data_IF_171941817118
#
_entry.id   IF_171941817118
#
_cell.length_a   1.000
_cell.length_b   1.000
_cell.length_c   1.000
_cell.angle_alpha   90.00
_cell.angle_beta   90.00
_cell.angle_gamma   90.00
#
_symmetry.space_group_name_H-M   'P 1'
#
loop_
_entity.id
_entity.type
_entity.pdbx_description
1 polymer ?
#
# COMPACT_ATOMS: atom_id res chain seq x y z
N UNK A 1 63.94 41.40 -17.93
CA UNK A 1 63.98 39.90 -17.38
C UNK A 1 62.78 39.60 -16.94
N UNK A 2 61.30 39.75 -17.12
CA UNK A 2 60.65 39.05 -15.84
C UNK A 2 60.37 37.61 -15.89
N UNK A 3 60.94 36.81 -15.04
CA UNK A 3 60.48 35.44 -14.94
C UNK A 3 58.96 34.88 -15.05
N UNK A 4 58.39 34.30 -15.70
CA UNK A 4 57.42 34.01 -15.98
C UNK A 4 57.12 32.76 -14.44
N UNK A 5 56.62 32.68 -13.51
CA UNK A 5 56.36 31.91 -12.66
C UNK A 5 55.75 31.04 -12.55
N UNK A 6 56.25 29.96 -13.00
CA UNK A 6 55.13 28.54 -13.53
C UNK A 6 53.83 28.47 -13.09
N UNK A 7 53.25 28.56 -13.64
CA UNK A 7 51.53 28.26 -13.12
C UNK A 7 51.50 27.15 -12.31
N UNK A 8 50.86 26.95 -10.96
CA UNK A 8 50.72 25.87 -10.36
C UNK A 8 50.44 24.46 -11.19
N UNK A 9 50.79 23.71 -11.44
CA UNK A 9 50.38 22.36 -11.93
C UNK A 9 48.84 21.92 -11.53
N UNK A 10 47.82 22.30 -12.43
CA UNK A 10 46.40 22.44 -12.23
C UNK A 10 46.34 20.93 -12.46
N UNK A 11 46.32 20.12 -11.06
CA UNK A 11 45.99 18.72 -11.31
C UNK A 11 44.41 18.34 -11.19
N UNK A 12 43.93 18.13 -12.75
CA UNK A 12 42.34 17.98 -13.04
C UNK A 12 41.45 17.15 -11.84
N UNK A 13 42.64 16.05 -11.83
CA UNK A 13 41.75 14.95 -10.81
C UNK A 13 41.33 15.44 -9.63
N UNK A 14 42.48 16.45 -8.62
CA UNK A 14 42.34 16.89 -7.69
C UNK A 14 40.55 17.66 -7.21
N UNK A 15 40.16 18.66 -8.66
CA UNK A 15 39.25 19.05 -8.83
C UNK A 15 37.62 18.36 -8.98
N UNK A 16 38.15 17.34 -9.37
CA UNK A 16 36.74 16.36 -9.55
C UNK A 16 36.72 15.76 -8.55
N UNK A 17 37.83 15.66 -7.35
CA UNK A 17 37.60 14.70 -6.28
C UNK A 17 37.66 15.70 -5.61
N UNK A 18 37.32 16.97 -5.17
CA UNK A 18 37.24 17.94 -4.44
C UNK A 18 35.71 18.48 -5.06
N UNK A 19 35.27 18.72 -5.85
CA UNK A 19 33.47 19.07 -6.35
C UNK A 19 32.98 17.39 -5.72
N UNK A 20 33.05 16.34 -5.91
CA UNK A 20 32.70 14.95 -5.40
C UNK A 20 32.48 15.26 -3.82
N UNK A 21 33.81 15.45 -3.04
CA UNK A 21 33.81 15.64 -1.82
C UNK A 21 32.88 16.67 -1.63
N UNK A 22 32.25 17.98 -2.04
CA UNK A 22 31.62 18.70 -1.83
C UNK A 22 29.90 18.89 -1.95
N UNK A 23 29.68 17.69 -3.04
CA UNK A 23 28.39 17.08 -3.19
C UNK A 23 28.00 15.85 -2.12
N UNK A 24 29.03 15.00 -1.61
CA UNK A 24 28.41 14.32 -0.77
C UNK A 24 28.46 14.86 0.66
N UNK A 25 29.25 15.86 1.16
CA UNK A 25 28.76 17.02 2.22
C UNK A 25 27.55 17.32 1.98
N UNK A 26 27.19 17.73 0.89
CA UNK A 26 25.81 18.58 0.38
C UNK A 26 24.42 17.36 0.76
N UNK A 27 24.93 15.95 0.40
CA UNK A 27 23.45 15.08 0.41
C UNK A 27 23.71 14.73 1.46
N UNK A 28 24.85 14.53 2.57
CA UNK A 28 24.72 14.05 3.98
C UNK A 28 23.95 15.28 4.57
N UNK A 29 24.21 16.57 4.69
CA UNK A 29 22.90 17.36 5.50
C UNK A 29 22.09 17.70 4.70
N UNK A 30 21.57 17.11 3.69
CA UNK A 30 20.19 16.65 3.32
C UNK A 30 19.69 15.84 4.17
N UNK A 31 20.55 14.66 3.85
CA UNK A 31 19.86 12.68 4.46
C UNK A 31 19.52 13.20 5.82
N UNK A 32 20.63 13.98 6.37
CA UNK A 32 20.60 14.12 8.40
C UNK A 32 19.31 14.84 8.50
N UNK A 33 19.04 16.24 7.73
CA UNK A 33 17.83 17.21 7.81
C UNK A 33 16.23 16.36 7.56
N UNK A 34 16.74 15.13 6.45
CA UNK A 34 15.01 14.39 5.74
C UNK A 34 15.07 13.39 7.09
N UNK A 35 16.32 12.73 7.97
CA UNK A 35 15.83 11.88 8.58
C UNK A 35 15.35 12.40 9.89
N UNK A 36 15.53 13.97 10.67
CA UNK A 36 14.87 14.32 11.19
C UNK A 36 13.49 14.86 10.97
N UNK A 37 12.85 14.84 9.94
CA UNK A 37 11.74 15.17 9.62
C UNK A 37 10.59 13.92 8.97
N UNK A 38 11.49 13.36 9.30
CA UNK A 38 10.80 11.72 8.51
C UNK A 38 10.46 11.14 10.13
N UNK A 39 11.54 11.69 11.01
CA UNK A 39 11.06 10.89 12.75
C UNK A 39 10.21 11.59 13.10
N UNK A 40 9.55 13.41 12.79
CA UNK A 40 8.63 14.05 13.19
C UNK A 40 7.63 13.27 12.69
N UNK A 41 7.27 12.94 11.52
CA UNK A 41 5.76 12.13 10.94
C UNK A 41 5.88 11.02 11.25
N UNK A 42 6.63 10.00 11.21
CA UNK A 42 6.68 9.30 11.99
C UNK A 42 6.29 8.73 13.24
N UNK A 43 6.45 9.93 14.86
CA UNK A 43 6.21 10.15 15.91
C UNK A 43 4.28 10.27 15.74
N UNK A 44 4.19 11.04 14.85
CA UNK A 44 2.79 11.75 14.42
C UNK A 44 2.04 10.55 13.71
N UNK A 45 2.58 9.88 12.87
CA UNK A 45 1.73 8.33 12.68
C UNK A 45 1.54 7.60 13.41
N UNK A 46 2.54 6.78 14.10
CA UNK A 46 1.80 6.45 15.32
C UNK A 46 0.75 6.74 16.42
N UNK A 47 0.96 8.04 16.34
CA UNK A 47 -0.22 8.44 17.66
C UNK A 47 -1.61 8.44 16.81
N UNK A 48 -1.74 8.45 16.03
CA UNK A 48 -2.67 8.26 14.60
C UNK A 48 -3.18 6.90 14.33
N UNK A 49 -2.48 6.05 14.25
CA UNK A 49 -2.39 4.57 14.38
C UNK A 49 -2.95 3.83 15.48
N UNK A 50 -2.68 4.56 16.53
CA UNK A 50 -2.79 3.81 17.93
C UNK A 50 -4.63 4.13 18.12
N UNK A 51 -5.56 4.85 18.14
CA UNK A 51 -6.68 4.95 17.79
C UNK A 51 -7.49 3.75 16.71
N UNK A 52 -6.83 4.09 15.48
CA UNK A 52 -6.89 3.39 14.24
C UNK A 52 -7.52 1.94 14.39
N UNK A 53 -6.33 0.96 14.92
CA UNK A 53 -5.88 -0.25 15.04
C UNK A 53 -7.29 -0.80 15.98
N UNK A 54 -7.79 0.34 16.84
CA UNK A 54 -9.41 -0.74 17.48
C UNK A 54 -10.46 -1.34 16.17
N UNK A 55 -10.33 -0.08 15.64
CA UNK A 55 -11.07 -0.70 14.33
C UNK A 55 -11.57 -1.35 13.42
N UNK A 56 -9.99 -1.63 12.95
CA UNK A 56 -9.34 -2.86 12.34
C UNK A 56 -9.65 -4.30 12.95
N UNK A 57 -9.42 -4.09 13.96
CA UNK A 57 -9.62 -5.30 15.20
C UNK A 57 -10.96 -5.76 14.84
N UNK A 58 -12.00 -4.88 15.17
CA UNK A 58 -13.92 -5.36 15.33
C UNK A 58 -14.27 -5.55 13.91
N UNK A 59 -13.52 -5.40 12.90
CA UNK A 59 -13.64 -6.13 11.57
C UNK A 59 -13.49 -7.56 11.24
N UNK A 60 -11.68 -7.76 11.62
CA UNK A 60 -11.73 -8.88 11.55
C UNK A 60 -12.21 -9.76 12.67
N UNK A 61 -12.58 -9.83 13.59
CA UNK A 61 -13.19 -10.62 14.36
C UNK A 61 -14.66 -11.13 14.35
N UNK A 62 -15.53 -10.01 13.25
CA UNK A 62 -16.52 -10.82 12.27
C UNK A 62 -16.54 -11.51 11.46
N UNK A 63 -15.20 -11.64 10.36
CA UNK A 63 -14.58 -12.56 9.47
C UNK A 63 -14.31 -13.73 10.21
N UNK A 64 -13.70 -14.14 11.36
CA UNK A 64 -12.31 -14.85 11.88
C UNK A 64 -13.96 -15.74 12.23
N UNK A 65 -15.48 -15.06 12.99
CA UNK A 65 -16.59 -16.09 13.60
C UNK A 65 -17.32 -16.58 12.46
N UNK A 66 -17.11 -15.56 11.50
CA UNK A 66 -18.25 -16.00 10.44
C UNK A 66 -18.14 -17.07 9.56
N UNK A 67 -16.25 -17.65 9.61
CA UNK A 67 -16.00 -18.79 8.81
C UNK A 67 -16.12 -18.55 7.12
N UNK A 68 -16.45 -17.14 6.63
CA UNK A 68 -16.24 -17.38 5.54
C UNK A 68 -15.65 -18.13 4.44
N UNK A 69 -16.11 -19.42 3.96
CA UNK A 69 -15.26 -19.91 3.13
C UNK A 69 -15.82 -19.74 1.59
N UNK A 70 -14.65 -19.48 0.93
CA UNK A 70 -15.32 -18.94 -0.98
C UNK A 70 -15.74 -20.57 -1.43
N UNK A 71 -16.90 -20.24 -1.91
CA UNK A 71 -16.91 -21.59 -2.68
C UNK A 71 -15.85 -21.92 -3.84
N UNK A 72 -15.34 -23.19 -4.23
CA UNK A 72 -14.41 -23.39 -5.10
C UNK A 72 -14.51 -22.65 -6.41
N UNK A 73 -15.84 -22.13 -6.62
CA UNK A 73 -16.04 -22.12 -8.11
C UNK A 73 -16.24 -20.57 -8.56
N UNK A 74 -15.78 -20.13 -8.10
CA UNK A 74 -15.49 -18.13 -7.81
C UNK A 74 -14.20 -17.93 -8.86
N UNK A 75 -14.32 -17.39 -10.07
CA UNK A 75 -13.78 -17.13 -11.17
C UNK A 75 -12.91 -15.67 -10.82
N UNK A 76 -13.15 -14.70 -10.23
CA UNK A 76 -12.87 -13.75 -10.17
C UNK A 76 -12.45 -13.17 -8.77
N UNK A 77 -11.06 -12.27 -8.90
CA UNK A 77 -9.86 -12.40 -7.54
C UNK A 77 -9.65 -10.46 -7.69
N UNK A 78 -9.86 -9.84 -6.72
CA UNK A 78 -9.47 -8.57 -6.78
C UNK A 78 -8.33 -8.07 -5.68
N UNK A 79 -7.09 -7.89 -6.31
CA UNK A 79 -6.43 -7.37 -5.17
C UNK A 79 -6.20 -5.70 -5.24
N UNK A 80 -5.74 -5.82 -3.53
CA UNK A 80 -5.74 -3.90 -3.67
C UNK A 80 -4.41 -4.11 -3.05
N UNK A 81 -3.89 -3.12 -3.87
CA UNK A 81 -2.15 -3.13 -3.34
C UNK A 81 -1.78 -1.43 -2.60
N UNK A 82 -1.51 -1.66 -1.50
CA UNK A 82 -1.38 -0.50 -0.97
C UNK A 82 0.24 0.07 -1.23
N UNK A 83 0.04 1.16 -1.16
CA UNK A 83 1.64 1.66 -1.41
C UNK A 83 1.69 3.53 -1.11
N UNK A 84 2.84 4.22 -1.79
CA UNK A 84 2.92 5.44 -1.30
C UNK A 84 3.19 6.24 -2.73
N UNK A 85 3.25 7.15 -3.10
CA UNK A 85 3.47 7.92 -4.14
C UNK A 85 5.20 8.31 -3.37
N UNK A 86 6.01 8.40 -2.46
CA UNK A 86 7.41 8.90 -2.07
C UNK A 86 8.22 7.58 -2.32
N UNK A 87 9.21 8.33 -3.23
CA UNK A 87 10.44 7.18 -2.64
C UNK A 87 11.12 7.13 -1.33
N UNK A 88 12.25 6.76 -1.52
CA UNK A 88 13.71 6.83 -0.34
C UNK A 88 13.23 5.71 1.38
N UNK A 89 12.13 4.68 0.94
CA UNK A 89 11.68 4.05 1.64
C UNK A 89 12.52 2.29 1.81
N UNK A 90 13.48 2.08 0.62
CA UNK A 90 14.17 1.32 0.99
C UNK A 90 13.08 -0.17 -0.06
N UNK A 91 12.70 -1.12 0.19
CA UNK A 91 12.52 -2.15 0.15
C UNK A 91 10.80 -2.30 0.41
N UNK A 92 9.99 -1.12 0.63
CA UNK A 92 8.13 -1.52 1.15
C UNK A 92 7.58 -1.24 -0.29
N UNK A 93 8.18 -0.61 -0.92
CA UNK A 93 6.88 -0.57 -2.35
C UNK A 93 7.12 -2.09 -2.89
N UNK A 94 8.55 -2.75 -3.18
CA UNK A 94 9.30 -3.46 -3.37
C UNK A 94 8.75 -5.27 -3.03
N UNK A 95 8.67 -4.87 -2.07
CA UNK A 95 7.95 -6.28 -1.04
C UNK A 95 6.54 -6.43 -1.42
N UNK A 96 5.77 -5.33 -1.43
CA UNK A 96 4.50 -5.23 -2.05
C UNK A 96 4.19 -5.70 -3.53
N UNK A 97 4.68 -4.80 -4.68
CA UNK A 97 5.30 -5.49 -5.60
C UNK A 97 5.52 -6.76 -6.41
N UNK A 98 5.86 -7.71 -4.86
CA UNK A 98 7.07 -8.82 -5.34
C UNK A 98 5.28 -10.03 -4.96
N UNK A 99 4.56 -9.87 -3.66
CA UNK A 99 3.68 -10.08 -3.23
C UNK A 99 2.73 -10.28 -4.08
N UNK A 100 2.02 -9.23 -4.74
CA UNK A 100 1.41 -9.22 -5.84
C UNK A 100 1.48 -9.96 -6.98
N UNK A 101 2.77 -10.06 -7.47
CA UNK A 101 3.44 -10.47 -8.69
C UNK A 101 3.07 -12.11 -8.46
N UNK A 102 4.02 -12.66 -7.33
CA UNK A 102 3.54 -14.29 -6.86
C UNK A 102 2.19 -14.52 -7.01
N UNK A 103 0.77 -13.65 -6.50
CA UNK A 103 -0.29 -13.87 -6.29
C UNK A 103 -0.83 -14.39 -7.38
N UNK A 104 -0.72 -12.65 -8.55
CA UNK A 104 -1.29 -13.22 -9.96
C UNK A 104 -0.76 -14.05 -10.24
N UNK A 105 0.72 -14.77 -10.24
CA UNK A 105 0.76 -16.30 -10.88
C UNK A 105 0.10 -17.16 -10.39
N UNK A 106 0.12 -17.45 -8.83
CA UNK A 106 -0.23 -18.62 -8.69
C UNK A 106 -2.22 -18.48 -8.77
N UNK A 107 -2.99 -17.39 -8.71
CA UNK A 107 -4.27 -17.45 -8.79
C UNK A 107 -4.71 -17.51 -10.45
N UNK A 108 -3.62 -16.93 -11.63
CA UNK A 108 -3.47 -17.19 -13.03
C UNK A 108 -3.37 -18.55 -13.74
N UNK A 109 -2.52 -19.49 -12.72
CA UNK A 109 -2.10 -20.80 -12.86
C UNK A 109 -3.43 -21.63 -12.65
N UNK A 110 -4.24 -21.35 -11.10
CA UNK A 110 -5.42 -21.62 -10.86
C UNK A 110 -6.62 -21.51 -12.08
N UNK A 111 -6.51 -20.90 -13.11
CA UNK A 111 -7.29 -20.64 -13.92
C UNK A 111 -8.38 -19.26 -13.12
N UNK A 112 -7.97 -18.64 -12.83
CA UNK A 112 -8.69 -17.30 -11.86
C UNK A 112 -8.47 -16.00 -13.22
N UNK A 113 -9.38 -15.29 -13.21
CA UNK A 113 -9.56 -14.30 -14.10
C UNK A 113 -9.04 -12.86 -12.45
N UNK A 114 -8.24 -12.25 -12.31
CA UNK A 114 -7.03 -11.25 -11.97
C UNK A 114 -6.94 -10.22 -12.21
N UNK A 115 -7.59 -8.84 -11.19
CA UNK A 115 -7.72 -7.70 -11.34
C UNK A 115 -6.82 -7.02 -10.10
N UNK A 116 -6.23 -5.98 -10.46
CA UNK A 116 -5.57 -4.92 -9.41
C UNK A 116 -5.52 -4.07 -9.52
N UNK A 117 -5.94 -3.42 -8.01
CA UNK A 117 -6.31 -1.99 -7.70
C UNK A 117 -4.95 -1.44 -6.93
N UNK A 118 -4.55 -0.52 -7.87
CA UNK A 118 -2.98 0.36 -7.25
C UNK A 118 -3.40 1.67 -6.15
N UNK A 119 -2.84 1.40 -4.83
CA UNK A 119 -3.39 2.44 -4.02
C UNK A 119 -1.57 3.11 -4.35
N UNK A 120 -1.37 4.12 -5.02
CA UNK A 120 -0.15 4.63 -4.74
C UNK A 120 0.15 4.80 -5.86
N UNK A 121 1.23 5.54 -6.49
CA UNK A 121 1.74 5.89 -7.92
C UNK A 121 3.41 5.22 -8.20
N UNK A 122 4.17 4.52 -7.09
CA UNK A 122 5.28 3.65 -6.99
C UNK A 122 4.67 1.92 -7.34
N UNK A 123 2.95 1.53 -7.08
CA UNK A 123 2.88 0.36 -7.27
C UNK A 123 2.87 0.13 -8.05
N UNK A 124 2.46 0.93 -9.26
CA UNK A 124 1.85 1.07 -10.49
C UNK A 124 3.42 1.33 -11.48
N UNK A 125 3.98 1.98 -11.15
CA UNK A 125 5.70 2.25 -11.94
C UNK A 125 6.12 0.74 -11.80
N UNK A 126 5.64 0.21 -10.65
CA UNK A 126 6.81 -0.95 -10.70
C UNK A 126 6.06 -2.17 -11.71
N UNK A 127 4.43 -2.30 -11.54
CA UNK A 127 4.08 -3.31 -12.10
C UNK A 127 3.88 -3.00 -13.76
N UNK A 128 3.31 -2.13 -14.13
CA UNK A 128 3.15 -1.56 -15.44
C UNK A 128 3.73 -1.99 -16.45
N UNK A 129 5.16 -2.37 -16.36
CA UNK A 129 5.81 -3.26 -17.57
C UNK A 129 5.61 -4.36 -17.65
N UNK A 130 5.13 -4.76 -16.88
CA UNK A 130 4.87 -6.36 -16.67
C UNK A 130 3.56 -6.98 -16.49
N UNK A 131 2.87 -6.38 -15.93
CA UNK A 131 1.47 -6.56 -15.62
C UNK A 131 0.26 -5.59 -15.63
N UNK A 132 0.17 -4.80 -16.66
CA UNK A 132 -0.37 -3.78 -17.42
C UNK A 132 -1.78 -3.99 -17.33
N UNK A 133 -2.36 -5.23 -18.12
CA UNK A 133 -3.50 -5.58 -18.52
C UNK A 133 -4.14 -6.49 -17.12
N UNK A 134 -3.66 -6.55 -16.07
CA UNK A 134 -4.32 -6.95 -14.98
C UNK A 134 -4.59 -5.41 -13.91
N UNK A 135 -4.21 -3.97 -14.14
CA UNK A 135 -4.85 -2.95 -13.82
C UNK A 135 -6.41 -2.92 -13.98
N UNK A 136 -7.27 -2.39 -12.95
CA UNK A 136 -8.52 -1.92 -12.92
C UNK A 136 -8.58 -0.36 -12.68
N UNK A 137 -8.02 0.36 -11.81
CA UNK A 137 -7.88 1.50 -11.00
C UNK A 137 -6.72 1.75 -10.61
N UNK A 138 -6.04 2.50 -10.35
CA UNK A 138 -4.70 3.29 -9.85
C UNK A 138 -5.19 5.21 -9.07
N UNK A 139 -5.12 4.89 -7.90
CA UNK A 139 -4.85 6.47 -7.39
C UNK A 139 -3.69 6.79 -6.77
N UNK A 140 -3.76 7.72 -7.37
CA UNK A 140 -2.06 8.55 -6.88
C UNK A 140 -2.41 10.08 -5.86
N UNK A 141 -1.47 10.85 -4.93
CA UNK A 141 -1.76 11.47 -4.37
C UNK A 141 -1.50 10.84 -2.74
N UNK A 142 -1.80 9.81 -2.56
CA UNK A 142 -1.35 8.53 -1.59
C UNK A 142 -0.19 9.05 -0.43
N UNK A 143 -0.51 9.31 0.88
CA UNK A 143 1.01 9.92 1.40
C UNK A 143 1.48 11.17 1.45
N UNK A 144 0.75 12.28 0.94
CA UNK A 144 1.41 13.52 0.67
C UNK A 144 0.50 14.16 2.28
N UNK A 145 -0.74 14.14 2.37
CA UNK A 145 -1.52 14.62 3.77
C UNK A 145 -1.72 13.23 4.71
N UNK A 146 -1.92 13.38 5.93
CA UNK A 146 -2.09 11.78 6.80
C UNK A 146 -3.17 11.36 5.94
N UNK A 147 -3.41 9.77 5.80
CA UNK A 147 -4.59 8.96 5.27
C UNK A 147 -5.34 9.37 6.11
N UNK A 148 -6.94 10.00 5.74
CA UNK A 148 -8.07 10.26 6.44
C UNK A 148 -9.19 9.05 6.18
N UNK A 149 -10.31 8.48 6.59
CA UNK A 149 -10.85 7.74 6.49
C UNK A 149 -11.99 8.59 5.60
N UNK A 150 -11.86 9.34 4.83
CA UNK A 150 -12.84 10.10 3.37
C UNK A 150 -12.09 9.46 2.53
N UNK A 151 -10.71 9.42 2.83
CA UNK A 151 -9.53 9.01 1.33
C UNK A 151 -9.94 7.50 1.09
N UNK A 152 -10.05 6.53 1.79
CA UNK A 152 -10.25 5.12 2.01
C UNK A 152 -11.74 4.99 1.32
N UNK A 153 -12.70 6.31 2.11
CA UNK A 153 -14.14 6.03 1.24
C UNK A 153 -14.12 6.49 -0.13
N UNK A 154 -13.05 7.22 -0.50
CA UNK A 154 -12.84 7.26 -2.33
C UNK A 154 -12.83 6.48 -2.91
N UNK A 155 -11.65 5.62 -2.42
CA UNK A 155 -10.99 4.13 -3.51
C UNK A 155 -12.68 2.82 -3.02
N UNK A 156 -13.22 3.10 -2.26
CA UNK A 156 -14.31 2.26 -2.23
C UNK A 156 -15.31 2.52 -2.69
N UNK A 157 -15.45 3.85 -3.22
CA UNK A 157 -16.66 4.33 -4.02
C UNK A 157 -16.55 4.16 -5.31
N UNK A 158 -15.18 4.43 -5.57
CA UNK A 158 -14.62 4.42 -6.94
C UNK A 158 -14.03 2.94 -7.80
N UNK A 159 -14.08 2.26 -6.18
CA UNK A 159 -14.37 0.45 -6.62
C UNK A 159 -15.90 0.36 -7.08
N UNK A 160 -16.52 0.59 -6.31
CA UNK A 160 -17.98 0.30 -6.96
C UNK A 160 -18.26 0.78 -8.07
N UNK A 161 -17.95 1.89 -7.91
CA UNK A 161 -18.40 2.43 -9.42
C UNK A 161 -17.73 2.00 -10.72
N UNK A 162 -16.72 0.88 -10.67
CA UNK A 162 -16.04 0.73 -12.10
C UNK A 162 -16.98 -0.65 -12.37
N UNK A 163 -18.11 -1.08 -11.93
CA UNK A 163 -18.81 -2.06 -12.42
C UNK A 163 -17.92 -3.55 -12.76
N UNK A 164 -16.84 -3.44 -11.83
CA UNK A 164 -16.47 -4.33 -11.19
C UNK A 164 -16.82 -5.85 -10.47
N UNK A 165 -17.89 -6.64 -11.16
CA UNK A 165 -18.07 -7.72 -10.42
C UNK A 165 -17.06 -8.59 -9.81
N UNK A 166 -16.40 -9.14 -8.49
CA UNK A 166 -15.07 -9.80 -7.95
C UNK A 166 -15.84 -10.82 -7.06
N UNK A 167 -15.68 -11.36 -6.67
CA UNK A 167 -15.57 -12.63 -5.85
C UNK A 167 -14.85 -12.33 -4.57
N UNK A 168 -13.58 -12.41 -4.55
CA UNK A 168 -12.80 -12.58 -3.61
C UNK A 168 -11.93 -11.91 -4.05
N UNK A 169 -11.37 -11.03 -2.49
CA UNK A 169 -10.20 -9.91 -2.51
C UNK A 169 -9.15 -9.87 -1.44
N UNK A 170 -7.93 -9.51 -1.79
CA UNK A 170 -6.79 -9.44 -0.98
C UNK A 170 -6.74 -8.07 -0.85
N UNK A 171 -6.19 -8.00 0.13
CA UNK A 171 -5.43 -6.19 0.46
C UNK A 171 -4.12 -6.70 1.12
N UNK A 172 -2.88 -6.18 -0.18
CA UNK A 172 -1.71 -6.74 -0.07
C UNK A 172 -1.23 -5.26 0.80
N UNK A 173 -0.34 -5.01 1.83
CA UNK A 173 0.27 -4.25 2.88
C UNK A 173 1.08 -4.37 3.56
N UNK A 174 1.91 -3.02 4.03
CA UNK A 174 2.78 -3.74 4.87
C UNK A 174 2.50 -3.23 6.24
N UNK A 175 2.21 -4.66 7.15
CA UNK A 175 2.00 -4.73 8.76
C UNK A 175 3.06 -4.18 9.70
N UNK A 176 3.65 -2.57 10.19
CA UNK A 176 4.25 -2.07 10.85
C UNK A 176 4.48 -3.24 12.10
N UNK A 177 5.81 -3.46 12.50
CA UNK A 177 6.02 -4.16 13.78
C UNK A 177 7.13 -3.61 14.37
N UNK A 178 8.07 -2.56 14.18
CA UNK A 178 8.80 -1.90 14.76
C UNK A 178 9.43 -0.67 13.69
N UNK A 179 10.26 0.21 14.22
CA UNK A 179 10.80 1.03 13.47
C UNK A 179 12.04 0.62 12.41
N UNK A 180 12.13 -0.93 12.63
CA UNK A 180 13.71 -1.23 11.61
C UNK A 180 12.52 -2.53 11.02
N UNK A 181 11.62 -3.24 11.59
CA UNK A 181 10.73 -4.13 10.78
C UNK A 181 9.62 -3.83 10.51
N UNK A 182 9.01 -4.46 9.43
CA UNK A 182 7.78 -4.49 8.42
C UNK A 182 7.72 -5.70 8.14
N UNK A 183 6.33 -6.39 8.12
CA UNK A 183 5.75 -7.66 7.54
C UNK A 183 4.75 -7.25 6.02
N UNK A 184 5.20 -7.91 5.13
CA UNK A 184 4.00 -7.64 4.12
C UNK A 184 3.13 -8.78 4.66
N UNK A 185 2.21 -8.40 4.85
CA UNK A 185 0.84 -9.44 5.23
C UNK A 185 0.07 -9.20 3.94
N UNK A 186 -0.88 -10.37 3.65
CA UNK A 186 -2.21 -9.72 3.06
C UNK A 186 -3.79 -10.33 4.40
N UNK A 187 -4.88 -9.49 3.82
CA UNK A 187 -5.93 -9.46 4.17
C UNK A 187 -6.91 -10.11 3.32
N UNK A 188 -7.77 -11.13 3.13
CA UNK A 188 -8.91 -11.16 2.52
C UNK A 188 -9.76 -10.43 2.76
N UNK A 189 -10.86 -10.19 1.74
CA UNK A 189 -12.29 -9.32 2.11
C UNK A 189 -13.15 -10.32 0.90
N UNK A 190 -14.68 -10.50 1.33
CA UNK A 190 -15.25 -11.11 0.18
C UNK A 190 -16.41 -9.74 -0.56
N UNK A 191 -17.07 -10.06 -1.80
CA UNK A 191 -18.00 -9.61 -2.09
C UNK A 191 -19.40 -9.29 -1.39
N UNK A 192 -20.17 -8.67 -1.48
CA UNK A 192 -21.50 -8.59 -0.82
C UNK A 192 -22.03 -10.30 -0.86
N UNK A 193 -22.41 -10.58 -2.11
CA UNK A 193 -23.44 -11.53 -2.42
C UNK A 193 -22.55 -13.02 -2.09
N UNK A 194 -21.03 -13.57 -1.96
CA UNK A 194 -20.23 -13.95 -0.62
C UNK A 194 -20.91 -14.20 0.58
N UNK A 195 -20.45 -12.78 0.74
CA UNK A 195 -21.24 -12.67 2.31
C UNK A 195 -22.38 -13.17 2.34
N UNK A 196 -23.37 -12.62 2.15
CA UNK A 196 -24.72 -13.14 2.22
C UNK A 196 -24.84 -14.70 1.56
N UNK A 197 -24.43 -15.23 0.93
CA UNK A 197 -24.21 -16.73 1.17
C UNK A 197 -23.79 -17.49 1.84
N UNK A 198 -23.15 -17.16 3.04
CA UNK A 198 -22.64 -17.74 4.31
C UNK A 198 -23.32 -18.17 5.12
N UNK A 199 -23.77 -19.68 5.78
CA UNK A 199 -24.58 -19.82 6.57
C UNK A 199 -24.19 -19.91 7.95
N UNK A 200 -23.32 -18.89 8.33
CA UNK A 200 -22.68 -18.16 9.71
C UNK A 200 -23.76 -16.98 9.33
N UNK A 201 -24.11 -16.24 8.34
CA UNK A 201 -25.06 -15.06 8.52
C UNK A 201 -26.44 -15.08 9.09
N UNK A 202 -26.51 -16.09 8.84
CA UNK A 202 -28.11 -16.72 9.41
C UNK A 202 -28.19 -16.12 10.60
N UNK A 203 -27.48 -16.63 11.89
CA UNK A 203 -27.35 -16.41 12.66
C UNK A 203 -27.55 -15.41 13.61
N UNK A 204 -27.32 -13.85 12.71
CA UNK A 204 -27.53 -12.93 12.85
C UNK A 204 -28.57 -12.00 13.10
N UNK A 205 -29.57 -11.92 13.45
CA UNK A 205 -31.05 -11.67 13.64
C UNK A 205 -30.97 -9.79 12.58
N UNK A 206 -31.83 -9.95 12.17
CA UNK A 206 -31.82 -8.40 11.42
C UNK A 206 -30.90 -7.97 10.35
N UNK A 207 -29.80 -8.58 9.65
CA UNK A 207 -29.09 -8.16 8.84
C UNK A 207 -29.99 -7.92 7.43
N UNK A 208 -30.30 -6.65 7.13
CA UNK A 208 -30.71 -6.51 5.90
C UNK A 208 -29.57 -6.29 4.96
N UNK A 209 -29.66 -6.32 3.43
CA UNK A 209 -28.82 -6.35 2.75
C UNK A 209 -28.09 -4.87 2.50
N UNK A 210 -29.09 -3.89 2.78
CA UNK A 210 -28.39 -2.66 2.55
C UNK A 210 -27.18 -2.47 4.25
N UNK A 211 -27.36 -2.89 5.30
CA UNK A 211 -26.56 -3.13 6.17
C UNK A 211 -25.66 -3.59 6.14
N UNK A 212 -25.39 -4.82 5.14
CA UNK A 212 -24.45 -5.73 5.13
C UNK A 212 -23.53 -5.01 4.04
N UNK A 213 -23.69 -3.97 3.14
CA UNK A 213 -23.43 -3.38 2.20
C UNK A 213 -22.85 -2.28 3.24
N UNK A 214 -23.86 -1.34 3.88
CA UNK A 214 -22.65 -0.46 4.56
C UNK A 214 -21.49 -1.08 5.75
N UNK A 215 -21.97 -1.91 6.13
CA UNK A 215 -20.62 -2.66 6.71
C UNK A 215 -19.66 -3.13 6.16
N UNK A 216 -19.55 -3.80 5.06
CA UNK A 216 -18.48 -4.16 4.04
C UNK A 216 -17.89 -3.18 3.50
N UNK A 217 -18.61 -1.62 3.28
CA UNK A 217 -18.18 -0.62 2.77
C UNK A 217 -17.27 0.21 3.73
N UNK A 218 -18.22 0.38 5.38
CA UNK A 218 -17.04 0.59 6.47
C UNK A 218 -15.80 -0.09 6.53
N UNK A 219 -15.75 -1.30 6.36
CA UNK A 219 -14.33 -2.01 6.69
C UNK A 219 -13.88 -2.39 5.75
N UNK A 220 -13.90 -2.21 4.39
CA UNK A 220 -12.77 -1.55 3.46
C UNK A 220 -12.20 -0.41 3.52
N UNK A 221 -13.18 0.31 4.35
CA UNK A 221 -12.86 1.79 4.39
C UNK A 221 -11.85 2.07 5.82
N UNK A 222 -12.21 1.01 6.62
CA UNK A 222 -11.38 1.02 7.84
C UNK A 222 -10.52 0.39 7.60
N UNK A 223 -9.96 -0.71 6.93
CA UNK A 223 -8.69 -1.51 6.82
C UNK A 223 -8.38 -0.58 5.66
N UNK A 224 -8.38 0.06 4.66
CA UNK A 224 -7.70 0.71 3.69
C UNK A 224 -6.71 2.01 4.65
N UNK A 225 -7.81 2.26 5.74
CA UNK A 225 -7.36 3.38 6.81
C UNK A 225 -6.16 3.28 7.36
N UNK A 226 -5.99 1.90 8.51
CA UNK A 226 -5.17 1.52 9.25
C UNK A 226 -4.04 1.24 8.45
N UNK A 227 -4.26 0.32 6.97
CA UNK A 227 -2.78 0.15 6.45
C UNK A 227 -2.08 1.31 5.81
N UNK A 228 -2.79 1.64 5.56
CA UNK A 228 -2.20 3.50 4.83
C UNK A 228 -1.82 3.94 5.93
N UNK A 229 -1.72 4.09 7.13
CA UNK A 229 -1.03 4.71 8.54
C UNK A 229 -0.24 3.61 8.63
N UNK A 230 0.15 2.48 8.57
CA UNK A 230 1.41 1.64 8.70
C UNK A 230 2.42 1.72 8.02
N UNK A 231 2.24 2.49 6.68
CA UNK A 231 3.33 2.41 5.65
C UNK A 231 4.40 3.91 5.34
N UNK A 232 4.13 4.68 6.37
CA UNK A 232 4.61 6.02 6.60
C UNK A 232 5.36 6.19 7.86
#
# INVERSE_FOLDING_TARGET
MFSRGAAPNFNPQMLVVTRRLKSIKNIQKITKSMKMVAAAKYARAERELKPARVYGVGSLALYEKAEIKVAEDKKKHLIIGVSSDRGLCGAIHTSVAKAIKTEISTLSDAGKEVMVVGVGDKLRGLLQRTHSNHFLVTFKEVGRKPPSFGDASVIALELLNSGYEFDEGSVIYNRFRSVISYKTDEKPFYSLDTVAGAESISIYDDIDADVLRNYQEFTLRAECQNDCYGQR
#
